data_IF_382378810719
#
_entry.id   IF_382378810719
#
_cell.length_a   1.000
_cell.length_b   1.000
_cell.length_c   1.000
_cell.angle_alpha   90.00
_cell.angle_beta   90.00
_cell.angle_gamma   90.00
#
_symmetry.space_group_name_H-M   'P 1'
#
loop_
_entity.id
_entity.type
_entity.pdbx_description
1 polymer ?
#
# COMPACT_ATOMS: atom_id res chain seq x y z
N UNK A 1 -11.23 -0.97 16.34
CA UNK A 1 -9.74 -1.49 15.92
C UNK A 1 -9.20 -0.95 14.71
N UNK A 2 -9.74 -1.65 13.22
CA UNK A 2 -9.48 -1.25 11.65
C UNK A 2 -10.57 0.29 11.49
N UNK A 3 -11.23 0.46 11.80
CA UNK A 3 -11.39 1.64 11.24
C UNK A 3 -10.52 2.58 12.04
N UNK A 4 -10.20 2.70 13.60
CA UNK A 4 -9.11 3.59 14.11
C UNK A 4 -7.90 3.70 13.20
N UNK A 5 -7.40 2.41 13.28
CA UNK A 5 -5.99 2.53 12.98
C UNK A 5 -6.08 3.13 10.68
N UNK A 6 -6.80 2.79 9.98
CA UNK A 6 -6.98 3.61 8.87
C UNK A 6 -7.40 5.28 9.46
N UNK A 7 -7.68 5.69 10.28
CA UNK A 7 -7.92 6.79 10.60
C UNK A 7 -6.51 7.60 10.62
N UNK A 8 -5.54 6.79 11.61
CA UNK A 8 -4.06 6.78 12.14
C UNK A 8 -3.59 7.44 11.12
N UNK A 9 -3.61 6.30 9.79
CA UNK A 9 -3.27 6.38 8.76
C UNK A 9 -3.60 7.53 7.98
N UNK A 10 -5.06 8.25 7.62
CA UNK A 10 -4.56 9.07 7.07
C UNK A 10 -4.25 10.40 7.99
N UNK A 11 -4.40 10.26 8.70
CA UNK A 11 -3.83 11.66 9.58
C UNK A 11 -2.75 11.82 9.66
N UNK A 12 -1.52 10.44 9.28
CA UNK A 12 0.03 10.52 8.83
C UNK A 12 0.52 11.08 7.65
N UNK A 13 -0.74 10.79 7.06
CA UNK A 13 -0.76 11.60 5.44
C UNK A 13 -1.31 12.68 5.20
N UNK A 14 -1.82 13.27 6.14
CA UNK A 14 -2.37 14.91 6.09
C UNK A 14 -1.03 15.97 6.56
N UNK A 15 -0.55 14.91 7.87
CA UNK A 15 0.85 15.61 8.31
C UNK A 15 1.68 15.21 7.54
N UNK A 16 2.34 14.13 6.90
CA UNK A 16 3.02 14.36 5.79
C UNK A 16 2.86 15.59 4.44
N UNK A 17 1.64 15.60 4.37
CA UNK A 17 1.16 16.86 3.36
C UNK A 17 1.74 17.98 3.91
N UNK A 18 1.38 18.52 5.22
CA UNK A 18 1.78 19.22 5.59
C UNK A 18 2.88 19.81 5.97
N UNK A 19 3.67 18.72 5.96
CA UNK A 19 5.23 18.87 6.57
C UNK A 19 6.28 19.75 5.57
N UNK A 20 7.09 20.37 6.22
CA UNK A 20 8.48 20.98 6.00
C UNK A 20 9.70 20.20 5.98
N UNK A 21 10.27 20.54 5.44
CA UNK A 21 12.00 19.75 5.49
C UNK A 21 12.57 19.74 6.32
N UNK A 22 12.56 20.37 7.16
CA UNK A 22 12.77 19.76 9.25
C UNK A 22 11.85 18.67 9.75
N UNK A 23 10.86 18.43 9.59
CA UNK A 23 9.96 17.78 9.91
C UNK A 23 9.33 16.49 9.27
N UNK A 24 9.20 16.38 7.57
CA UNK A 24 8.74 15.18 6.59
C UNK A 24 9.30 14.19 7.18
N UNK A 25 10.22 13.81 8.06
CA UNK A 25 10.60 12.68 8.26
C UNK A 25 9.77 11.61 9.26
N UNK A 26 9.21 12.68 10.23
CA UNK A 26 8.05 12.15 11.31
C UNK A 26 7.05 11.60 11.07
N UNK A 27 5.84 12.05 10.09
CA UNK A 27 4.84 11.38 9.71
C UNK A 27 5.55 10.38 8.59
N UNK A 28 6.48 10.18 8.12
CA UNK A 28 6.59 9.20 7.26
C UNK A 28 6.84 8.24 7.75
N UNK A 29 7.94 8.30 8.88
CA UNK A 29 7.90 7.05 9.83
C UNK A 29 7.06 6.69 10.91
N UNK A 30 5.97 7.85 11.09
CA UNK A 30 4.34 7.11 11.75
C UNK A 30 3.65 6.29 10.76
N UNK A 31 3.95 6.71 9.26
CA UNK A 31 2.81 6.35 8.19
C UNK A 31 3.47 4.81 8.38
N UNK A 32 4.89 4.35 7.72
CA UNK A 32 5.44 2.63 7.68
C UNK A 32 5.28 1.87 9.12
N UNK A 33 5.24 2.90 10.06
CA UNK A 33 5.14 2.43 11.36
C UNK A 33 3.37 1.77 11.24
N UNK A 34 2.84 2.25 10.83
CA UNK A 34 1.20 1.91 11.04
C UNK A 34 0.57 0.94 9.61
N UNK A 35 1.67 1.03 8.82
CA UNK A 35 1.47 0.34 7.41
C UNK A 35 1.44 -0.87 8.00
N UNK A 36 2.47 -1.05 9.31
CA UNK A 36 3.20 -2.86 9.78
C UNK A 36 2.59 -3.13 10.96
N UNK A 37 1.21 -2.63 11.35
CA UNK A 37 0.61 -2.95 12.11
C UNK A 37 -0.08 -4.65 12.50
N UNK A 38 0.14 -5.27 13.17
CA UNK A 38 -0.60 -6.58 13.14
C UNK A 38 -1.80 -7.44 12.56
N UNK A 39 -2.06 -6.47 12.88
CA UNK A 39 -4.08 -6.09 11.97
C UNK A 39 -3.96 -6.27 10.78
N UNK A 40 -2.80 -6.05 9.54
CA UNK A 40 -2.61 -5.69 8.48
C UNK A 40 -1.56 -6.70 7.56
N UNK A 41 -0.81 -6.96 8.95
CA UNK A 41 0.63 -8.39 8.47
C UNK A 41 -0.10 -9.87 7.63
N UNK A 42 -1.57 -10.16 7.95
CA UNK A 42 -1.43 -11.01 6.62
C UNK A 42 -1.94 -10.57 5.23
N UNK A 43 -2.24 -9.78 5.33
CA UNK A 43 -2.68 -8.94 4.09
C UNK A 43 -1.40 -8.40 3.99
N UNK A 44 -0.61 -7.58 4.26
CA UNK A 44 0.86 -7.40 3.71
C UNK A 44 1.69 -8.47 3.11
N UNK A 45 1.72 -9.69 4.02
CA UNK A 45 2.37 -10.89 3.51
C UNK A 45 1.94 -11.04 2.11
N UNK A 46 1.01 -11.44 1.86
CA UNK A 46 0.03 -11.70 0.46
C UNK A 46 0.37 -10.67 -0.44
N UNK A 47 0.64 -9.25 -0.20
CA UNK A 47 0.02 -8.21 -1.31
C UNK A 47 2.10 -7.93 -1.85
N UNK A 48 3.07 -8.62 -0.66
CA UNK A 48 4.36 -8.39 -1.14
C UNK A 48 4.58 -9.28 -1.16
N UNK A 49 4.20 -10.59 -1.35
CA UNK A 49 5.06 -11.98 -1.85
C UNK A 49 5.35 -12.23 -3.43
N UNK A 50 6.86 -11.93 -3.12
CA UNK A 50 7.49 -12.52 -4.23
C UNK A 50 8.18 -10.99 -4.99
N UNK A 51 7.85 -9.71 -4.71
CA UNK A 51 7.86 -8.60 -4.78
C UNK A 51 9.78 -8.38 -4.72
N UNK A 52 10.06 -7.63 -5.24
CA UNK A 52 11.61 -6.69 -5.15
C UNK A 52 11.61 -5.40 -5.27
N UNK A 53 11.80 -4.47 -4.19
CA UNK A 53 11.92 -3.27 -4.13
C UNK A 53 12.89 -3.15 -4.86
N UNK A 54 14.19 -3.16 -4.64
CA UNK A 54 15.42 -2.95 -4.92
C UNK A 54 15.23 -3.16 -6.38
N UNK A 55 14.96 -4.03 -7.31
CA UNK A 55 14.55 -3.98 -8.82
C UNK A 55 14.08 -3.39 -9.24
N UNK A 56 12.88 -3.11 -8.55
CA UNK A 56 11.86 -2.08 -9.64
C UNK A 56 12.46 -0.58 -8.87
N UNK A 57 13.19 -0.33 -8.10
CA UNK A 57 13.71 1.15 -7.97
C UNK A 57 14.70 0.72 -9.24
N UNK A 58 15.88 -0.02 -9.24
CA UNK A 58 17.31 -0.41 -10.30
C UNK A 58 16.32 -0.42 -11.99
N UNK A 59 15.16 -0.52 -12.09
CA UNK A 59 14.67 -1.23 -13.20
C UNK A 59 14.14 0.51 -13.57
N UNK A 60 13.21 1.23 -12.74
CA UNK A 60 12.74 2.54 -12.62
C UNK A 60 13.86 3.91 -13.43
N UNK A 61 15.24 3.59 -12.60
CA UNK A 61 16.18 4.32 -13.13
C UNK A 61 16.69 4.55 -14.20
N UNK A 62 16.63 3.33 -15.02
CA UNK A 62 16.66 3.22 -16.58
C UNK A 62 16.21 4.13 -17.18
N UNK A 63 15.03 4.66 -17.01
CA UNK A 63 14.68 5.58 -17.40
C UNK A 63 14.59 7.03 -17.31
N UNK A 64 15.80 7.40 -16.39
CA UNK A 64 16.28 8.79 -16.35
C UNK A 64 16.95 8.73 -17.58
N UNK A 65 16.69 10.11 -17.88
CA UNK A 65 17.28 11.09 -19.00
C UNK A 65 18.27 12.17 -18.99
N UNK A 66 18.78 12.64 -19.57
CA UNK A 66 19.69 13.88 -19.43
C UNK A 66 18.58 14.93 -18.77
N UNK A 67 17.65 14.96 -18.24
CA UNK A 67 16.63 15.91 -17.83
C UNK A 67 16.63 15.34 -16.10
N UNK A 68 16.76 16.23 -15.33
CA UNK A 68 16.26 15.98 -13.53
C UNK A 68 15.19 15.72 -13.74
N UNK A 69 14.17 15.21 -13.12
CA UNK A 69 12.38 14.72 -13.02
C UNK A 69 11.92 14.11 -14.25
N UNK A 70 12.97 13.81 -15.15
CA UNK A 70 12.23 12.92 -16.03
C UNK A 70 11.96 11.50 -15.98
N UNK A 71 12.57 10.99 -15.16
CA UNK A 71 12.61 9.31 -14.64
C UNK A 71 10.86 9.16 -14.68
N UNK A 72 10.57 8.01 -14.49
CA UNK A 72 9.45 6.85 -14.57
C UNK A 72 9.34 5.60 -13.88
N UNK A 73 8.15 5.35 -13.34
CA UNK A 73 8.63 3.95 -12.07
C UNK A 73 8.01 3.22 -13.22
N UNK A 74 8.83 2.21 -13.12
CA UNK A 74 8.37 0.79 -14.12
C UNK A 74 7.37 -0.06 -13.39
N UNK A 75 6.45 0.35 -13.19
CA UNK A 75 5.10 -0.59 -12.21
C UNK A 75 4.78 -1.05 -13.17
N UNK A 76 4.35 -2.35 -12.82
CA UNK A 76 3.97 -3.63 -13.26
C UNK A 76 2.21 -3.42 -13.72
N UNK A 77 2.00 -4.31 -14.33
CA UNK A 77 0.26 -4.26 -15.28
C UNK A 77 -0.46 -4.85 -14.77
N UNK A 78 0.02 -5.44 -12.96
CA UNK A 78 -0.81 -6.24 -12.29
C UNK A 78 -0.91 -5.15 -10.82
N UNK A 79 -2.37 -4.45 -10.96
CA UNK A 79 -2.28 -3.56 -9.75
C UNK A 79 -2.14 -3.82 -8.36
N UNK A 80 -2.55 -5.27 -7.84
CA UNK A 80 -2.03 -6.04 -6.49
C UNK A 80 -0.11 -6.06 -6.31
N UNK A 81 0.22 -6.35 -7.69
CA UNK A 81 2.22 -6.12 -7.38
C UNK A 81 2.28 -4.36 -7.34
N UNK A 82 1.47 -3.41 -7.79
CA UNK A 82 1.83 -2.35 -8.24
C UNK A 82 1.57 -1.71 -6.42
N UNK A 83 0.20 -2.11 -5.72
CA UNK A 83 0.30 -1.65 -5.00
C UNK A 83 1.09 -2.75 -3.55
N UNK A 84 1.49 -3.81 -3.94
CA UNK A 84 2.71 -4.50 -2.97
C UNK A 84 4.19 -3.50 -2.99
N UNK A 85 4.72 -3.45 -4.10
CA UNK A 85 5.55 -2.31 -4.11
C UNK A 85 5.83 -1.01 -3.78
N UNK A 86 4.41 -0.65 -3.79
CA UNK A 86 4.16 1.07 -3.09
C UNK A 86 4.02 0.72 -1.55
N UNK A 87 3.83 -0.75 -0.63
CA UNK A 87 3.72 -0.44 0.44
C UNK A 87 5.88 -0.92 0.36
N UNK A 88 5.92 -1.35 -0.39
CA UNK A 88 7.26 -1.75 0.16
C UNK A 88 8.47 -0.27 -0.09
N UNK A 89 8.29 0.36 -0.66
CA UNK A 89 8.55 1.59 -1.22
C UNK A 89 8.76 2.60 -0.16
N UNK A 90 7.22 2.93 0.05
CA UNK A 90 6.67 3.58 1.60
C UNK A 90 7.77 3.32 2.86
N UNK A 91 7.92 1.95 3.05
CA UNK A 91 9.25 1.40 3.72
C UNK A 91 10.06 1.70 3.47
N UNK A 92 11.06 1.33 2.72
CA UNK A 92 12.34 1.90 2.16
C UNK A 92 12.43 3.62 2.05
N UNK A 93 11.28 4.36 2.07
CA UNK A 93 11.40 5.79 2.42
C UNK A 93 11.44 6.18 3.66
N UNK A 94 10.89 5.36 4.52
CA UNK A 94 11.04 5.65 5.76
C UNK A 94 11.99 5.71 6.66
N UNK A 95 12.70 4.27 6.14
CA UNK A 95 14.18 3.53 6.86
C UNK A 95 14.90 4.86 6.46
N UNK A 96 15.09 4.96 5.18
CA UNK A 96 15.87 6.56 4.91
C UNK A 96 15.37 7.83 4.29
N UNK A 97 15.08 8.78 5.20
CA UNK A 97 14.54 9.72 4.93
C UNK A 97 15.08 10.92 4.07
N UNK A 98 16.58 10.34 3.94
CA UNK A 98 17.69 11.31 2.71
C UNK A 98 17.15 10.55 1.45
N UNK A 99 17.35 9.34 1.06
CA UNK A 99 16.87 8.55 0.25
C UNK A 99 15.67 9.44 -0.16
N UNK A 100 14.62 9.25 0.15
CA UNK A 100 13.09 9.94 -0.02
C UNK A 100 13.08 10.94 -0.12
N UNK A 101 14.31 12.52 -0.09
CA UNK A 101 14.25 13.46 -0.75
C UNK A 101 14.26 13.05 -2.13
N UNK A 102 15.51 12.49 -2.56
CA UNK A 102 15.96 12.26 -3.48
C UNK A 102 14.79 11.75 -4.38
N UNK A 103 14.81 10.51 -3.92
CA UNK A 103 13.42 9.96 -4.69
C UNK A 103 12.47 10.91 -4.85
N UNK A 104 11.66 11.74 -4.20
CA UNK A 104 10.79 12.62 -4.40
C UNK A 104 11.11 13.69 -5.61
N UNK A 105 12.58 13.62 -5.65
CA UNK A 105 12.98 15.13 -6.44
C UNK A 105 13.48 14.11 -7.82
N UNK A 106 13.81 12.97 -7.91
CA UNK A 106 14.08 12.60 -9.08
C UNK A 106 12.60 12.06 -10.18
N UNK A 107 11.85 11.21 -9.07
CA UNK A 107 10.73 10.68 -9.63
C UNK A 107 9.25 11.53 -9.81
N UNK A 108 9.53 12.60 -9.19
CA UNK A 108 8.15 13.37 -8.57
C UNK A 108 8.75 14.98 -8.48
N UNK A 109 9.51 15.43 -9.90
CA UNK A 109 10.21 16.55 -9.74
C UNK A 109 8.90 17.96 -10.15
N UNK A 110 9.21 18.71 -9.30
CA UNK A 110 8.18 19.82 -8.90
C UNK A 110 8.61 21.12 -8.44
N UNK A 111 9.90 20.81 -9.38
CA UNK A 111 10.91 22.11 -8.97
C UNK A 111 12.03 22.15 -8.08
N UNK A 112 12.56 23.61 -7.77
CA UNK A 112 14.04 23.44 -7.45
C UNK A 112 13.84 23.16 -5.83
N UNK A 113 12.59 22.89 -5.03
CA UNK A 113 12.24 22.78 -3.54
C UNK A 113 12.22 21.42 -3.24
N UNK A 114 13.21 21.32 -2.26
CA UNK A 114 13.37 19.73 -2.11
C UNK A 114 11.87 19.17 -1.37
N UNK A 115 11.24 19.79 -0.43
CA UNK A 115 9.93 19.29 0.53
C UNK A 115 9.04 19.54 -1.18
N UNK A 116 8.89 19.68 -2.46
CA UNK A 116 8.06 20.14 -2.99
C UNK A 116 8.15 18.36 -3.54
N UNK A 117 9.32 18.16 -3.62
CA UNK A 117 9.29 16.11 -4.46
C UNK A 117 8.63 15.46 -3.63
N UNK A 118 8.52 15.74 -2.24
CA UNK A 118 7.74 15.09 -0.75
C UNK A 118 6.80 15.29 -0.70
N UNK A 119 6.09 16.71 -1.34
CA UNK A 119 4.68 16.63 -1.56
C UNK A 119 4.29 16.24 -2.51
N UNK A 120 4.60 16.32 -3.92
CA UNK A 120 4.36 15.69 -5.34
C UNK A 120 4.34 14.01 -4.36
N UNK A 121 5.44 13.95 -4.40
CA UNK A 121 5.38 12.05 -3.92
C UNK A 121 3.97 11.41 -3.16
N UNK A 122 3.40 12.71 -1.88
CA UNK A 122 2.55 12.11 -1.26
C UNK A 122 1.56 12.57 -1.31
N UNK A 123 0.94 13.67 -2.78
CA UNK A 123 -0.38 13.91 -3.43
C UNK A 123 -0.17 12.78 -4.33
N UNK A 124 0.65 12.28 -5.16
CA UNK A 124 0.39 11.50 -6.35
C UNK A 124 0.64 9.79 -6.32
N UNK A 125 1.02 9.31 -4.99
CA UNK A 125 1.89 8.27 -5.21
C UNK A 125 1.46 7.70 -3.84
N UNK A 126 1.54 8.44 -2.74
CA UNK A 126 1.28 7.86 -1.34
C UNK A 126 -0.60 8.08 -0.91
N UNK A 127 -1.44 8.76 -1.07
CA UNK A 127 -2.89 9.34 -1.19
C UNK A 127 -3.65 8.22 -1.98
N UNK A 128 -2.86 7.93 -3.60
CA UNK A 128 -3.90 7.05 -4.07
C UNK A 128 -3.91 5.83 -3.10
N UNK A 129 -2.43 5.53 -2.92
CA UNK A 129 -1.68 4.21 -2.14
C UNK A 129 -2.80 3.81 -1.08
N UNK A 130 -3.22 4.83 -0.14
CA UNK A 130 -3.93 4.54 1.08
C UNK A 130 -5.49 4.09 0.75
N UNK A 131 -5.79 4.81 -0.27
CA UNK A 131 -6.93 4.81 -0.76
C UNK A 131 -7.43 3.54 -1.01
N UNK A 132 -6.36 3.04 -2.09
CA UNK A 132 -6.24 1.70 -2.80
C UNK A 132 -6.01 0.47 -1.79
N UNK A 133 -5.28 0.50 -0.78
CA UNK A 133 -4.65 -0.18 0.10
C UNK A 133 -6.24 -0.44 1.03
N UNK A 134 -6.47 0.41 1.36
CA UNK A 134 -8.18 0.45 1.88
C UNK A 134 -9.60 -0.33 1.55
N UNK A 135 -9.54 0.00 0.66
CA UNK A 135 -10.68 -0.50 -0.38
C UNK A 135 -10.20 -1.99 -0.29
N UNK A 136 -8.87 -2.38 -0.65
CA UNK A 136 -8.49 -4.17 -0.92
C UNK A 136 -8.55 -4.79 0.29
N UNK A 137 -7.75 -4.20 1.19
CA UNK A 137 -8.33 -4.62 3.00
C UNK A 137 -9.31 -5.08 3.48
N UNK A 138 -10.37 -4.43 2.53
CA UNK A 138 -11.99 -4.38 2.95
C UNK A 138 -12.46 -4.98 2.09
N UNK A 139 -11.97 -5.62 1.10
CA UNK A 139 -12.39 -6.73 -0.30
C UNK A 139 -11.49 -8.12 0.77
N UNK A 140 -10.67 -8.37 1.31
CA UNK A 140 -10.42 -9.17 1.88
C UNK A 140 -11.05 -9.92 3.25
N UNK A 141 -11.61 -9.10 3.81
CA UNK A 141 -12.03 -8.69 5.10
C UNK A 141 -13.48 -9.51 4.75
N UNK A 142 -14.42 -9.12 3.39
CA UNK A 142 -15.63 -9.26 2.97
C UNK A 142 -15.57 -10.53 2.48
N UNK A 143 -14.71 -11.23 1.54
CA UNK A 143 -13.96 -12.62 1.25
C UNK A 143 -14.12 -13.75 1.97
N UNK A 144 -13.33 -13.06 3.19
CA UNK A 144 -13.71 -13.89 4.28
C UNK A 144 -14.48 -13.94 5.82
N UNK A 145 -15.87 -13.03 4.89
CA UNK A 145 -16.95 -13.18 5.43
C UNK A 145 -17.92 -13.90 4.93
N UNK A 146 -17.60 -14.42 4.06
CA UNK A 146 -18.62 -15.72 3.52
C UNK A 146 -18.86 -16.69 4.17
N UNK A 147 -20.47 -16.97 4.98
CA UNK A 147 -20.99 -18.33 6.03
C UNK A 147 -20.07 -19.39 5.20
N UNK A 148 -19.52 -20.40 5.75
CA UNK A 148 -19.10 -22.01 5.45
C UNK A 148 -20.49 -22.12 5.04
N UNK A 149 -20.52 -22.48 3.55
CA UNK A 149 -22.37 -22.95 3.86
C UNK A 149 -21.89 -24.69 4.16
N UNK A 150 -22.48 -24.76 5.31
CA UNK A 150 -22.69 -26.06 6.27
C UNK A 150 -23.29 -26.78 5.22
N UNK A 151 -22.17 -27.99 4.87
CA UNK A 151 -22.46 -28.94 4.06
C UNK A 151 -23.26 -30.15 4.74
N UNK A 152 -24.43 -29.54 5.56
CA UNK A 152 -24.73 -30.67 6.75
C UNK A 152 -26.45 -30.53 6.64
N UNK A 153 -26.90 -30.84 5.63
CA UNK A 153 -28.51 -30.65 5.34
C UNK A 153 -28.99 -32.00 4.37
N UNK A 154 -28.61 -33.09 4.79
CA UNK A 154 -28.77 -34.00 3.59
C UNK A 154 -29.08 -35.54 5.00
N UNK A 155 -30.00 -35.49 5.87
CA UNK A 155 -30.17 -36.89 6.47
C UNK A 155 -31.55 -36.57 7.29
N UNK A 156 -32.70 -36.92 6.48
CA UNK A 156 -33.96 -37.78 7.06
C UNK A 156 -34.86 -37.84 6.26
N UNK A 157 -35.49 -38.59 5.71
CA UNK A 157 -36.59 -39.27 5.20
C UNK A 157 -36.30 -40.71 4.86
N UNK A 158 -36.33 -41.65 6.25
CA UNK A 158 -36.23 -43.39 5.81
C UNK A 158 -37.98 -43.38 5.96
N UNK A 159 -38.45 -44.40 5.50
CA UNK A 159 -39.38 -45.51 6.08
C UNK A 159 -40.70 -44.90 6.08
N UNK A 160 -41.82 -45.18 5.01
CA UNK A 160 -42.63 -46.69 4.98
C UNK A 160 -44.08 -46.46 4.11
N UNK A 161 -44.40 -47.60 4.34
CA UNK A 161 -44.39 -48.66 3.55
C UNK A 161 -45.50 -49.21 2.41
N UNK A 162 -45.37 -50.50 1.78
CA UNK A 162 -46.23 -51.27 0.55
C UNK A 162 -47.93 -50.90 1.29
N UNK A 163 -49.11 -50.58 0.25
CA UNK A 163 -50.07 -51.75 0.21
C UNK A 163 -51.04 -51.24 -1.51
N UNK A 164 -50.00 -52.71 -1.84
CA UNK A 164 -51.45 -53.82 -1.75
C UNK A 164 -52.59 -54.02 -3.39
#
# INVERSE_FOLDING_TARGET
>A
MAKDLFSEINNAVLDLQSSQLQTYERPLKKLAQLLRHPDLEPYNAELTEGLDVEAFIAESEKSGGSMIGSAQLAWPDDPKQALGLTLLLIEKLAADPGYATNFGHHFFYSGNKVIAGIHALTGQLIIPFVRDYKRADSKVKCNTCQPVRSADDNHLLALSPAQA
#
